data_IF_059518878180
#
_entry.id   IF_059518878180
#
_cell.length_a   1.000
_cell.length_b   1.000
_cell.length_c   1.000
_cell.angle_alpha   90.00
_cell.angle_beta   90.00
_cell.angle_gamma   90.00
#
_symmetry.space_group_name_H-M   'P 1'
#
loop_
_entity.id
_entity.type
_entity.pdbx_description
1 polymer ?
#
# COMPACT_ATOMS: atom_id res chain seq x y z
N UNK A 1 -14.70 34.24 0.03
CA UNK A 1 -14.60 35.81 -0.56
C UNK A 1 -14.43 36.65 0.93
N UNK A 2 -13.35 36.57 1.18
CA UNK A 2 -13.22 36.92 2.84
C UNK A 2 -12.35 38.49 2.52
N UNK A 3 -12.82 39.53 3.46
CA UNK A 3 -11.99 40.58 3.12
C UNK A 3 -10.99 40.80 4.73
N UNK A 4 -9.70 41.28 4.63
CA UNK A 4 -8.95 41.38 5.83
C UNK A 4 -7.86 42.33 5.71
N UNK A 5 -6.83 42.52 6.74
CA UNK A 5 -5.82 43.14 6.67
C UNK A 5 -4.72 42.37 5.89
N UNK A 6 -3.89 43.18 4.64
CA UNK A 6 -2.84 42.58 3.80
C UNK A 6 -1.43 43.19 4.78
N UNK A 7 -0.18 42.18 4.27
CA UNK A 7 0.77 42.88 5.30
C UNK A 7 1.37 44.01 5.09
N UNK A 8 1.37 44.90 4.39
CA UNK A 8 1.29 46.40 4.01
C UNK A 8 0.78 47.33 4.67
N UNK A 9 -0.69 46.85 5.43
CA UNK A 9 -1.57 47.17 6.50
C UNK A 9 -2.88 47.57 5.98
N UNK A 10 -2.91 47.61 4.28
CA UNK A 10 -4.10 47.90 3.74
C UNK A 10 -5.37 46.72 4.17
N UNK A 11 -6.08 47.32 3.72
CA UNK A 11 -7.42 46.20 3.73
C UNK A 11 -8.11 45.39 2.35
N UNK A 12 -8.03 44.44 2.22
CA UNK A 12 -8.47 44.01 0.87
C UNK A 12 -8.81 42.74 0.84
N UNK A 13 -10.35 42.94 0.01
CA UNK A 13 -10.74 41.61 -0.66
C UNK A 13 -9.01 40.34 -1.17
N UNK A 14 -9.20 38.81 0.03
CA UNK A 14 -8.07 37.83 -0.43
C UNK A 14 -6.88 38.08 0.97
N UNK A 15 -7.23 39.16 1.59
CA UNK A 15 -5.98 39.27 2.89
C UNK A 15 -6.76 39.09 4.07
N UNK A 16 -5.76 38.17 5.11
CA UNK A 16 -6.38 38.21 6.07
C UNK A 16 -6.72 36.85 6.55
N UNK A 17 -6.80 35.71 7.38
CA UNK A 17 -7.36 34.54 7.35
C UNK A 17 -8.27 33.40 6.59
N UNK A 18 -8.19 33.18 5.23
CA UNK A 18 -9.30 32.42 4.97
C UNK A 18 -9.94 31.40 5.35
N UNK A 19 -11.05 30.98 5.44
CA UNK A 19 -11.78 29.68 5.57
C UNK A 19 -11.17 28.70 4.76
N UNK A 20 -10.99 27.53 5.41
CA UNK A 20 -9.74 26.26 5.10
C UNK A 20 -11.09 25.07 4.70
N UNK A 21 -11.63 24.18 4.08
CA UNK A 21 -12.57 23.37 4.08
C UNK A 21 -11.89 22.26 3.68
N UNK A 22 -11.80 20.98 4.55
CA UNK A 22 -11.39 19.85 4.17
C UNK A 22 -11.76 18.34 4.61
N UNK A 23 -12.32 17.61 3.43
CA UNK A 23 -12.66 16.59 3.10
C UNK A 23 -12.17 15.61 2.92
N UNK A 24 -12.28 14.35 3.35
CA UNK A 24 -11.64 12.89 3.05
C UNK A 24 -12.61 12.12 2.12
N UNK A 25 -11.62 11.47 1.43
CA UNK A 25 -12.12 10.44 -0.31
C UNK A 25 -11.26 9.28 -0.03
N UNK A 26 -12.08 8.02 0.17
CA UNK A 26 -11.78 6.67 -0.35
C UNK A 26 -10.84 6.78 -1.93
N UNK A 27 -9.93 6.87 -2.35
CA UNK A 27 -9.22 6.79 -3.14
C UNK A 27 -8.24 5.38 -3.61
N UNK A 28 -7.91 5.22 -5.31
CA UNK A 28 -7.62 4.33 -5.70
C UNK A 28 -6.73 4.86 -6.83
N UNK A 29 -5.34 4.31 -7.04
CA UNK A 29 -4.36 4.72 -8.06
C UNK A 29 -3.89 3.54 -8.91
N UNK A 30 -4.18 3.61 -10.06
CA UNK A 30 -4.59 2.41 -11.23
C UNK A 30 -3.25 3.07 -11.96
N UNK A 31 -2.29 1.98 -12.59
CA UNK A 31 -1.71 2.48 -13.33
C UNK A 31 -1.89 2.01 -14.93
N UNK A 32 -2.20 2.99 -15.67
CA UNK A 32 -2.61 3.01 -17.32
C UNK A 32 -0.64 2.28 -18.13
N UNK A 33 0.20 2.57 -17.72
CA UNK A 33 0.98 2.53 -18.85
C UNK A 33 1.36 0.85 -18.78
N UNK A 34 1.05 0.51 -19.73
CA UNK A 34 1.17 -0.47 -20.51
C UNK A 34 2.26 -0.52 -21.10
N UNK A 35 3.78 -0.75 -20.76
CA UNK A 35 4.76 -1.09 -21.88
C UNK A 35 5.69 -1.81 -20.61
N UNK A 36 6.04 -3.25 -20.58
CA UNK A 36 7.10 -3.48 -19.57
C UNK A 36 8.30 -3.55 -20.64
N UNK A 37 9.32 -3.36 -20.34
CA UNK A 37 10.66 -3.71 -21.36
C UNK A 37 11.23 -5.12 -21.41
N UNK A 38 11.53 -5.93 -22.12
CA UNK A 38 11.89 -6.97 -23.08
C UNK A 38 12.38 -7.95 -22.01
N UNK A 39 13.33 -7.39 -21.07
CA UNK A 39 13.94 -8.14 -20.04
C UNK A 39 13.43 -8.71 -18.46
N UNK A 40 11.95 -7.99 -18.40
CA UNK A 40 11.48 -8.76 -17.68
C UNK A 40 9.98 -9.30 -18.34
N UNK A 41 10.64 -9.65 -19.52
CA UNK A 41 9.34 -10.95 -20.25
C UNK A 41 8.90 -12.26 -20.11
N UNK A 42 10.40 -12.82 -19.49
CA UNK A 42 10.84 -14.12 -19.65
C UNK A 42 10.67 -14.58 -18.01
N UNK A 43 10.43 -14.11 -17.23
CA UNK A 43 10.18 -14.82 -15.84
C UNK A 43 8.87 -13.84 -14.91
N UNK A 44 7.67 -13.46 -15.15
CA UNK A 44 6.87 -13.00 -14.71
C UNK A 44 5.45 -13.88 -14.58
N UNK A 45 5.04 -13.85 -13.37
CA UNK A 45 3.63 -14.68 -13.51
C UNK A 45 3.34 -13.50 -12.71
N UNK A 46 3.47 -12.05 -12.92
CA UNK A 46 2.95 -10.91 -12.62
C UNK A 46 3.64 -9.63 -13.65
N UNK A 47 3.25 -8.95 -14.18
CA UNK A 47 3.58 -7.91 -14.82
C UNK A 47 3.88 -6.73 -14.02
N UNK A 48 2.98 -6.75 -12.92
CA UNK A 48 2.77 -5.44 -12.50
C UNK A 48 3.23 -5.76 -11.25
N UNK A 49 3.92 -6.48 -10.75
CA UNK A 49 4.71 -6.81 -9.32
C UNK A 49 5.87 -5.64 -9.23
N UNK A 50 5.12 -4.66 -7.98
CA UNK A 50 6.22 -3.57 -8.04
C UNK A 50 7.65 -3.93 -7.28
N UNK A 51 8.63 -3.49 -7.08
CA UNK A 51 9.69 -3.80 -6.53
C UNK A 51 10.37 -2.55 -5.77
N UNK A 52 10.79 -2.74 -4.53
CA UNK A 52 11.38 -1.62 -3.47
C UNK A 52 12.61 -1.86 -3.22
N UNK A 53 13.29 -0.99 -3.34
CA UNK A 53 14.62 -0.83 -2.95
C UNK A 53 15.27 0.16 -1.50
N UNK A 54 16.09 -0.77 -0.74
CA UNK A 54 16.39 -0.43 0.89
C UNK A 54 17.60 0.53 0.39
N UNK A 55 17.64 1.71 0.96
CA UNK A 55 18.21 2.64 1.26
C UNK A 55 19.49 2.42 1.52
N UNK A 56 19.77 1.93 2.75
CA UNK A 56 20.67 1.41 3.46
C UNK A 56 21.32 0.03 2.70
N UNK A 57 20.47 -0.31 1.47
CA UNK A 57 21.13 -1.75 0.73
C UNK A 57 20.86 -1.71 -0.29
N UNK A 58 21.39 -0.78 -1.40
CA UNK A 58 21.20 -0.15 -2.37
C UNK A 58 21.11 -1.85 -3.53
N UNK A 59 21.74 -2.86 -2.95
CA UNK A 59 22.17 -4.30 -4.02
C UNK A 59 20.91 -5.45 -3.94
N UNK A 60 20.11 -4.63 -3.03
CA UNK A 60 19.09 -6.00 -2.76
C UNK A 60 17.44 -5.19 -2.99
N UNK A 61 17.31 -5.61 -4.25
CA UNK A 61 15.87 -5.26 -4.72
C UNK A 61 14.58 -6.27 -4.53
N UNK A 62 13.75 -5.90 -4.13
CA UNK A 62 12.60 -6.59 -3.42
C UNK A 62 10.87 -6.90 -3.64
N UNK A 63 10.85 -7.59 -4.39
CA UNK A 63 9.09 -7.46 -4.63
C UNK A 63 8.43 -6.98 -3.72
N UNK A 64 7.48 -5.95 -3.64
CA UNK A 64 6.69 -5.14 -2.85
C UNK A 64 5.38 -5.74 -3.16
N UNK A 65 4.57 -6.30 -2.58
CA UNK A 65 3.70 -7.54 -2.56
C UNK A 65 2.46 -6.49 -1.61
N UNK A 66 2.01 -5.61 -2.32
CA UNK A 66 0.56 -4.78 -1.28
C UNK A 66 -0.62 -5.83 -1.48
N UNK A 67 -0.93 -6.84 -0.54
CA UNK A 67 -2.02 -7.71 -0.31
C UNK A 67 -3.22 -7.21 1.21
N UNK A 68 -3.78 -6.75 0.60
CA UNK A 68 -5.14 -6.46 1.88
C UNK A 68 -5.72 -7.66 1.59
N UNK A 69 -5.48 -8.39 2.26
CA UNK A 69 -5.65 -9.73 2.53
C UNK A 69 -5.87 -10.49 3.88
N UNK A 70 -6.37 -10.97 4.81
CA UNK A 70 -6.59 -11.21 5.97
C UNK A 70 -6.63 -12.69 5.76
N UNK A 71 -5.46 -13.45 6.34
CA UNK A 71 -5.07 -14.44 6.32
C UNK A 71 -5.18 -15.09 7.95
N UNK A 72 -6.54 -16.16 7.79
CA UNK A 72 -6.96 -17.04 9.23
C UNK A 72 -6.25 -18.66 9.17
N UNK A 73 -6.44 -19.13 10.44
CA UNK A 73 -6.17 -20.21 10.17
C UNK A 73 -7.38 -21.21 10.14
N UNK A 74 -7.42 -22.17 9.75
CA UNK A 74 -8.59 -23.53 9.36
C UNK A 74 -8.82 -24.02 11.02
N UNK A 75 -10.20 -24.56 10.54
CA UNK A 75 -10.57 -24.62 11.83
C UNK A 75 -9.88 -25.97 13.31
N UNK A 76 -8.65 -26.54 12.80
CA UNK A 76 -7.77 -27.63 13.09
C UNK A 76 -6.53 -26.89 13.93
N UNK A 77 -6.36 -25.49 13.04
CA UNK A 77 -5.26 -24.32 13.81
C UNK A 77 -5.91 -23.63 14.43
N UNK A 78 -7.17 -23.40 14.91
CA UNK A 78 -7.40 -22.14 15.47
C UNK A 78 -7.05 -22.22 16.93
N UNK A 79 -7.38 -23.27 17.14
CA UNK A 79 -6.53 -23.64 19.00
C UNK A 79 -5.69 -22.92 19.33
N UNK A 80 -4.64 -23.00 18.37
CA UNK A 80 -3.20 -23.17 18.22
C UNK A 80 -3.21 -21.43 18.66
N UNK A 81 -2.44 -20.76 20.06
CA UNK A 81 -2.31 -19.21 20.40
C UNK A 81 -1.19 -18.63 19.39
N UNK A 82 -1.57 -17.54 19.07
CA UNK A 82 -0.89 -16.56 17.44
C UNK A 82 -0.71 -17.56 16.29
N UNK A 83 -1.80 -18.33 16.11
CA UNK A 83 -1.85 -18.81 14.60
C UNK A 83 -2.39 -17.95 14.00
N UNK A 84 -3.06 -17.33 13.81
CA UNK A 84 -3.56 -15.42 12.87
C UNK A 84 -2.74 -14.88 12.72
N UNK A 85 -1.81 -14.49 13.67
CA UNK A 85 -0.25 -14.09 13.34
C UNK A 85 0.49 -14.31 12.12
N UNK A 86 0.88 -16.27 12.89
CA UNK A 86 1.34 -17.24 11.63
C UNK A 86 1.46 -17.19 10.78
N UNK A 87 -0.38 -17.23 10.30
CA UNK A 87 -1.22 -17.05 9.19
C UNK A 87 -0.96 -15.80 8.49
N UNK A 88 -1.02 -14.70 8.73
CA UNK A 88 -0.71 -13.31 8.53
C UNK A 88 1.07 -13.06 7.71
N UNK A 89 1.31 -13.55 8.71
CA UNK A 89 3.06 -13.86 8.38
C UNK A 89 3.62 -14.55 7.22
N UNK A 90 3.34 -15.65 7.56
CA UNK A 90 3.70 -16.77 6.40
C UNK A 90 2.58 -16.48 5.23
N UNK A 91 1.61 -16.37 5.07
CA UNK A 91 0.90 -16.50 3.77
C UNK A 91 0.90 -15.04 3.03
N UNK A 92 1.27 -14.18 3.47
CA UNK A 92 1.26 -12.76 3.04
C UNK A 92 2.84 -12.28 2.83
N UNK A 93 3.86 -13.06 3.31
CA UNK A 93 5.49 -13.13 2.61
C UNK A 93 5.37 -13.53 1.11
N UNK A 94 6.59 -13.46 0.49
CA UNK A 94 7.02 -13.99 -0.43
C UNK A 94 8.03 -14.60 -0.36
N UNK A 95 8.61 -15.72 -1.28
CA UNK A 95 7.13 -16.13 -1.68
C UNK A 95 6.58 -16.93 -0.43
N UNK A 96 5.16 -17.26 -1.34
CA UNK A 96 3.81 -16.97 -0.15
C UNK A 96 4.46 -18.94 0.24
N UNK A 97 4.14 -18.68 1.68
CA UNK A 97 4.18 -19.92 2.68
C UNK A 97 3.31 -20.15 3.23
N UNK A 98 2.23 -20.69 2.55
CA UNK A 98 0.48 -20.62 2.83
C UNK A 98 0.35 -22.30 2.47
N UNK A 99 1.10 -23.44 3.30
CA UNK A 99 -0.33 -24.86 3.23
C UNK A 99 -1.78 -24.50 3.56
N UNK A 100 -2.70 -25.03 2.36
CA UNK A 100 -3.75 -24.91 2.38
C UNK A 100 -4.21 -25.61 3.15
N UNK A 101 -4.06 -26.36 3.84
CA UNK A 101 -4.41 -27.21 4.97
C UNK A 101 -4.24 -26.36 6.66
N UNK A 102 -4.08 -25.11 6.49
CA UNK A 102 -3.42 -24.72 7.83
C UNK A 102 -3.66 -23.40 7.93
N UNK A 103 -4.06 -22.48 6.80
CA UNK A 103 -4.16 -21.35 6.55
C UNK A 103 -5.22 -21.10 5.29
N UNK A 104 -6.40 -20.00 5.42
CA UNK A 104 -6.67 -19.70 4.41
C UNK A 104 -6.95 -17.82 4.16
N UNK A 105 -6.72 -17.59 3.34
CA UNK A 105 -6.73 -16.00 2.85
C UNK A 105 -8.27 -15.75 1.93
N UNK A 106 -9.42 -15.58 2.40
CA UNK A 106 -10.01 -14.89 1.29
C UNK A 106 -10.20 -13.69 0.46
#
# INVERSE_FOLDING_TARGET
NMWGTCDNGTEAVGCGKPETFRNCADVNIVTSTGAVPPSFATQQDNPFLLYYQDYGSSNYISPLIVRSQVCVPKNLYRIIPGMDHWCQTNCLRYPPNCPEEVCTCP
#
